data_IF_387062400894
#
_entry.id   IF_387062400894
#
_cell.length_a   1.000
_cell.length_b   1.000
_cell.length_c   1.000
_cell.angle_alpha   90.00
_cell.angle_beta   90.00
_cell.angle_gamma   90.00
#
_symmetry.space_group_name_H-M   'P 1'
#
loop_
_entity.id
_entity.type
_entity.pdbx_description
1 polymer ?
#
# COMPACT_ATOMS: atom_id res chain seq x y z
N UNK A 1 -11.77 3.94 -6.10
CA UNK A 1 -12.46 3.69 -4.90
C UNK A 1 -13.35 4.46 -4.21
N UNK A 2 -13.26 5.92 -4.71
CA UNK A 2 -13.91 7.13 -4.15
C UNK A 2 -14.59 7.74 -4.96
N UNK A 3 -15.50 7.66 -5.22
CA UNK A 3 -16.39 8.16 -5.98
C UNK A 3 -17.40 9.26 -5.50
N UNK A 4 -17.41 9.75 -3.67
CA UNK A 4 -16.97 10.97 -3.60
C UNK A 4 -15.93 12.26 -3.43
N UNK A 5 -15.19 12.09 -4.25
CA UNK A 5 -13.78 12.90 -4.45
C UNK A 5 -13.79 13.63 -5.53
N UNK A 6 -14.78 13.48 -6.57
CA UNK A 6 -14.72 14.46 -7.83
C UNK A 6 -13.51 14.73 -8.69
N UNK A 7 -13.16 15.68 -8.94
CA UNK A 7 -12.12 16.19 -9.49
C UNK A 7 -10.75 16.01 -8.62
N UNK A 8 -10.43 15.26 -7.25
CA UNK A 8 -9.39 15.22 -6.96
C UNK A 8 -9.00 14.23 -6.34
N UNK A 9 -10.18 12.88 -7.22
CA UNK A 9 -9.93 11.70 -6.59
C UNK A 9 -8.53 10.81 -7.44
N UNK A 10 -7.87 11.34 -8.17
CA UNK A 10 -6.50 11.57 -8.56
C UNK A 10 -5.26 11.84 -7.34
N UNK A 11 -5.79 12.96 -7.08
CA UNK A 11 -4.72 13.07 -5.63
C UNK A 11 -4.62 12.28 -5.11
N UNK A 12 -5.96 12.17 -4.13
CA UNK A 12 -6.41 11.28 -3.05
C UNK A 12 -5.86 9.56 -3.13
N UNK A 13 -6.33 9.26 -4.39
CA UNK A 13 -5.33 7.78 -5.12
C UNK A 13 -3.92 7.75 -4.91
N UNK A 14 -3.11 9.22 -5.36
CA UNK A 14 -1.72 9.04 -5.43
C UNK A 14 -1.51 9.16 -3.72
N UNK A 15 -2.21 9.96 -2.70
CA UNK A 15 -1.31 10.24 -1.46
C UNK A 15 -2.29 8.38 -0.76
N UNK A 16 -2.90 7.74 -1.46
CA UNK A 16 -3.14 6.54 -0.77
C UNK A 16 -2.24 5.50 -1.16
N UNK A 17 -1.82 5.72 -2.16
CA UNK A 17 -1.06 4.88 -2.50
C UNK A 17 0.49 5.20 -1.85
N UNK A 18 0.91 6.58 -1.84
CA UNK A 18 2.30 6.81 -1.57
C UNK A 18 2.00 6.26 0.29
N UNK A 19 1.45 6.67 1.10
CA UNK A 19 1.42 6.05 2.39
C UNK A 19 1.21 4.73 2.77
N UNK A 20 0.49 4.03 1.40
CA UNK A 20 0.10 2.44 1.52
C UNK A 20 1.92 1.98 1.45
N UNK A 21 2.81 2.31 0.49
CA UNK A 21 4.23 2.11 0.01
C UNK A 21 4.52 2.46 1.25
N UNK A 22 4.35 3.33 1.93
CA UNK A 22 5.86 3.56 2.60
C UNK A 22 5.04 2.39 4.34
N UNK A 23 4.06 2.29 4.23
CA UNK A 23 3.89 1.51 5.19
C UNK A 23 4.13 0.18 5.24
N UNK A 24 4.08 -0.28 4.11
CA UNK A 24 4.25 -2.11 3.19
C UNK A 24 5.73 -1.77 3.58
N UNK A 25 6.68 -0.88 3.51
CA UNK A 25 8.36 -0.63 3.44
C UNK A 25 8.71 -0.41 5.05
N UNK A 26 7.89 0.29 5.67
CA UNK A 26 7.93 0.07 7.08
C UNK A 26 8.03 -1.19 7.96
N UNK A 27 6.63 -1.89 7.28
CA UNK A 27 6.33 -3.67 7.81
C UNK A 27 7.37 -4.37 7.57
N UNK A 28 8.36 -4.00 5.93
CA UNK A 28 8.89 -5.14 5.70
C UNK A 28 10.02 -5.17 6.15
N UNK A 29 10.59 -3.48 6.36
CA UNK A 29 11.83 -3.09 7.08
C UNK A 29 11.98 -2.89 8.29
N UNK A 30 11.17 -3.69 9.10
CA UNK A 30 11.26 -3.46 10.56
C UNK A 30 11.63 -4.50 11.34
N UNK A 31 12.69 -4.51 11.89
CA UNK A 31 13.39 -5.68 12.69
C UNK A 31 13.33 -5.39 14.00
N UNK A 32 13.27 -6.17 15.00
CA UNK A 32 13.19 -6.52 16.49
C UNK A 32 14.86 -6.14 16.85
N UNK A 33 15.39 -5.58 17.92
CA UNK A 33 16.81 -5.00 18.60
C UNK A 33 17.48 -6.18 19.01
N UNK A 34 17.31 -7.53 18.51
CA UNK A 34 17.54 -8.73 18.33
C UNK A 34 18.22 -9.12 17.36
N UNK A 35 17.42 -8.45 16.14
CA UNK A 35 17.66 -8.44 14.88
C UNK A 35 16.86 -9.76 13.92
N UNK A 36 15.94 -10.10 14.68
CA UNK A 36 14.81 -11.17 14.33
C UNK A 36 13.93 -10.20 13.46
N UNK A 37 13.15 -11.03 12.33
CA UNK A 37 11.86 -10.23 11.88
C UNK A 37 10.98 -10.50 13.09
N UNK A 38 10.20 -10.00 13.36
CA UNK A 38 8.56 -9.92 13.94
C UNK A 38 8.00 -10.05 12.54
N UNK A 39 7.47 -11.68 12.65
CA UNK A 39 6.61 -12.59 11.87
C UNK A 39 5.47 -11.30 11.48
N UNK A 40 4.60 -10.87 13.00
CA UNK A 40 3.65 -10.00 12.64
C UNK A 40 3.94 -8.79 12.24
N UNK A 41 4.81 -8.19 11.94
CA UNK A 41 5.07 -6.73 11.18
C UNK A 41 5.60 -7.12 9.75
N UNK A 42 6.49 -8.25 9.51
CA UNK A 42 6.52 -8.63 8.05
C UNK A 42 4.86 -9.33 7.50
N UNK A 43 4.12 -9.84 7.94
CA UNK A 43 2.93 -10.32 7.35
C UNK A 43 2.12 -9.25 6.71
N UNK A 44 2.33 -8.19 8.04
CA UNK A 44 1.12 -6.69 7.30
C UNK A 44 2.09 -6.28 6.77
N UNK A 45 3.40 -6.09 6.95
CA UNK A 45 4.35 -5.49 5.49
C UNK A 45 4.26 -6.30 4.16
N UNK A 46 3.78 -7.39 3.72
CA UNK A 46 3.43 -7.57 2.70
C UNK A 46 2.04 -8.22 2.03
N UNK A 47 0.93 -8.22 3.30
CA UNK A 47 -0.24 -7.65 2.72
C UNK A 47 -0.69 -6.40 2.45
N UNK A 48 0.31 -5.47 3.21
CA UNK A 48 -0.10 -3.73 2.29
C UNK A 48 0.58 -3.69 1.54
N UNK A 49 1.79 -4.45 1.30
CA UNK A 49 2.19 -4.66 -0.48
C UNK A 49 1.62 -4.82 -0.99
N UNK A 50 1.07 -5.96 -0.76
CA UNK A 50 -0.66 -6.83 -2.14
C UNK A 50 -1.26 -5.62 -2.24
N UNK A 51 -1.88 -5.15 -1.58
CA UNK A 51 -2.81 -4.03 -1.64
C UNK A 51 -2.24 -3.10 -2.15
N UNK A 52 -1.16 -2.65 -2.05
CA UNK A 52 -0.63 -1.54 -2.79
C UNK A 52 -0.63 -1.70 -4.72
N UNK A 53 0.15 -3.02 -4.54
CA UNK A 53 0.32 -3.31 -6.07
C UNK A 53 -1.52 -3.76 -7.17
N UNK A 54 -2.51 -3.72 -5.39
CA UNK A 54 -3.89 -3.95 -6.53
C UNK A 54 -4.49 -2.80 -6.76
N UNK A 55 -3.54 -1.49 -6.34
CA UNK A 55 -4.24 -0.40 -6.30
C UNK A 55 -3.30 0.29 -6.82
N UNK A 56 -2.35 0.32 -7.27
CA UNK A 56 -1.56 0.71 -8.40
C UNK A 56 -1.95 0.09 -9.50
N UNK A 57 -2.40 -1.63 -9.96
CA UNK A 57 -2.89 -1.65 -10.95
C UNK A 57 -4.22 -1.36 -11.65
N UNK A 58 -4.95 -1.43 -10.43
CA UNK A 58 -6.02 -1.00 -10.72
C UNK A 58 -6.68 0.50 -10.34
N UNK A 59 -6.57 1.83 -10.02
CA UNK A 59 -7.18 2.57 -9.60
C UNK A 59 -6.12 4.07 -10.42
N UNK A 60 -5.06 2.91 -10.46
CA UNK A 60 -3.75 3.85 -11.31
C UNK A 60 -3.99 4.16 -12.60
N UNK A 61 -3.21 2.71 -12.99
CA UNK A 61 -2.55 2.59 -14.16
C UNK A 61 -4.14 1.72 -14.77
N UNK A 62 -4.86 1.27 -14.40
CA UNK A 62 -6.41 1.39 -14.90
C UNK A 62 -6.19 -0.43 -15.85
N UNK A 63 -4.92 -0.83 -15.60
CA UNK A 63 -4.70 -2.01 -16.55
C UNK A 63 -5.61 -3.61 -16.32
N UNK A 64 -5.84 -3.36 -15.59
CA UNK A 64 -6.37 -4.31 -14.65
C UNK A 64 -8.13 -4.15 -14.03
N UNK A 65 -9.40 -4.05 -14.35
CA UNK A 65 -10.48 -4.09 -14.78
C UNK A 65 -11.43 -5.68 -14.31
N UNK A 66 -11.79 -5.81 -13.16
CA UNK A 66 -12.40 -6.73 -12.74
C UNK A 66 -13.43 -6.31 -12.50
#
# INVERSE_FOLDING_TARGET
MFEFTGEYETAFNWIFLAVTAAIAVKGISTRNADGSSDFVHMLFGCIAAVFFFLVLFQDMLGIVKF
#
